data_IF_148129516379
#
_entry.id   IF_148129516379
#
_cell.length_a   1.000
_cell.length_b   1.000
_cell.length_c   1.000
_cell.angle_alpha   90.00
_cell.angle_beta   90.00
_cell.angle_gamma   90.00
#
_symmetry.space_group_name_H-M   'P 1'
#
loop_
_entity.id
_entity.type
_entity.pdbx_description
1 polymer ?
#
# COMPACT_ATOMS: atom_id res chain seq x y z
N UNK A 1 -12.52 2.86 -3.52
CA UNK A 1 -12.38 4.14 -2.31
C UNK A 1 -13.48 4.83 -2.10
N UNK A 2 -13.58 4.79 -0.75
CA UNK A 2 -14.55 5.27 0.00
C UNK A 2 -14.47 7.08 0.26
N UNK A 3 -13.63 7.43 -0.43
CA UNK A 3 -13.19 8.99 -0.42
C UNK A 3 -13.72 9.79 -1.79
N UNK A 4 -14.71 8.86 -2.72
CA UNK A 4 -15.34 9.43 -3.75
C UNK A 4 -16.60 9.77 -3.23
N UNK A 5 -17.53 9.09 -2.12
CA UNK A 5 -19.09 9.35 -2.05
C UNK A 5 -18.97 10.42 -0.39
N UNK A 6 -17.96 11.11 -0.50
CA UNK A 6 -18.09 12.43 0.64
C UNK A 6 -17.92 13.73 -0.97
N UNK A 7 -19.38 14.52 -0.26
CA UNK A 7 -18.98 15.77 -1.10
C UNK A 7 -18.80 17.20 -0.63
N UNK A 8 -17.59 17.40 -0.72
CA UNK A 8 -16.65 17.14 -2.18
C UNK A 8 -16.04 15.96 -1.95
N UNK A 9 -15.70 15.42 -2.67
CA UNK A 9 -15.04 14.52 -3.10
C UNK A 9 -13.26 14.27 -2.43
N UNK A 10 -12.97 13.60 -1.29
CA UNK A 10 -11.84 13.99 -0.49
C UNK A 10 -10.56 13.33 -1.45
N UNK A 11 -9.68 14.19 -1.68
CA UNK A 11 -8.05 14.38 -1.74
C UNK A 11 -7.78 12.99 -0.88
N UNK A 12 -6.78 12.60 -1.17
CA UNK A 12 -6.32 11.52 -0.32
C UNK A 12 -4.97 10.37 -0.68
N UNK A 13 -3.69 9.92 -0.07
CA UNK A 13 -2.87 8.95 -0.20
C UNK A 13 -3.21 8.04 -0.65
N UNK A 14 -3.17 7.34 -2.29
CA UNK A 14 -3.73 5.88 -2.45
C UNK A 14 -2.31 5.15 -1.52
N UNK A 15 -2.46 4.27 -0.81
CA UNK A 15 -1.91 3.36 -0.34
C UNK A 15 -1.66 1.98 -1.24
N UNK A 16 -0.65 1.09 -1.45
CA UNK A 16 -0.86 0.28 -2.47
C UNK A 16 -0.84 -0.80 -1.22
N UNK A 17 -2.00 -1.23 -0.37
CA UNK A 17 -1.86 -1.94 0.52
C UNK A 17 -2.08 -3.64 0.15
N UNK A 18 -2.66 -3.95 -1.39
CA UNK A 18 -2.31 -5.39 -1.73
C UNK A 18 -1.52 -5.70 -2.09
N UNK A 19 -0.27 -4.90 -2.47
CA UNK A 19 1.20 -5.32 -2.82
C UNK A 19 1.56 -5.52 -1.33
N UNK A 20 1.32 -4.86 -0.56
CA UNK A 20 2.14 -4.52 0.86
C UNK A 20 1.75 -5.98 1.44
N UNK A 21 0.13 -6.28 1.45
CA UNK A 21 -0.18 -7.96 1.84
C UNK A 21 1.01 -8.69 0.69
N UNK A 22 0.61 -8.59 -0.36
CA UNK A 22 1.72 -9.95 -1.11
C UNK A 22 3.16 -9.71 -0.46
N UNK A 23 3.62 -8.86 -0.82
CA UNK A 23 5.03 -8.75 -0.17
C UNK A 23 5.45 -9.16 1.03
N UNK A 24 4.78 -9.08 1.89
CA UNK A 24 4.67 -9.69 2.99
C UNK A 24 4.70 -10.68 3.41
N UNK A 25 3.69 -11.68 2.63
CA UNK A 25 3.45 -13.22 2.71
C UNK A 25 4.85 -13.69 1.95
N UNK A 26 5.24 -13.40 1.03
CA UNK A 26 6.19 -14.06 0.37
C UNK A 26 7.20 -14.12 1.20
N UNK A 27 7.73 -12.43 1.73
CA UNK A 27 8.92 -12.48 2.28
C UNK A 27 8.53 -13.47 3.98
N UNK A 28 7.65 -13.74 4.33
CA UNK A 28 7.33 -14.64 5.55
C UNK A 28 7.44 -16.13 4.69
N UNK A 29 7.17 -16.49 3.58
CA UNK A 29 7.53 -17.88 3.46
C UNK A 29 8.78 -17.85 3.25
N UNK A 30 9.47 -17.02 2.43
CA UNK A 30 11.24 -17.15 2.22
C UNK A 30 11.92 -17.25 3.67
N UNK A 31 11.69 -16.54 4.37
CA UNK A 31 12.21 -16.58 5.83
C UNK A 31 12.26 -17.87 6.46
N UNK A 32 10.85 -18.62 6.52
CA UNK A 32 10.86 -20.20 7.01
C UNK A 32 11.46 -21.00 6.30
N UNK A 33 11.78 -20.54 4.63
CA UNK A 33 12.30 -21.46 3.92
C UNK A 33 14.24 -21.26 4.62
N UNK A 34 14.68 -19.92 5.14
CA UNK A 34 15.95 -19.95 5.45
C UNK A 34 16.45 -19.33 4.58
N UNK A 35 15.73 -18.29 3.55
CA UNK A 35 16.47 -17.81 2.72
C UNK A 35 16.46 -16.05 3.45
N UNK A 36 17.17 -15.66 2.50
CA UNK A 36 17.91 -13.95 3.34
C UNK A 36 16.82 -13.09 2.36
N UNK A 37 16.27 -12.68 3.24
CA UNK A 37 14.65 -11.55 2.84
C UNK A 37 15.43 -9.94 3.15
N UNK A 38 14.63 -9.10 3.20
CA UNK A 38 15.24 -7.60 3.23
C UNK A 38 14.10 -7.41 4.35
N UNK A 39 15.13 -6.75 5.34
CA UNK A 39 14.73 -6.47 6.34
C UNK A 39 13.71 -5.17 6.27
N UNK A 40 13.84 -4.03 4.99
CA UNK A 40 13.16 -3.04 5.04
C UNK A 40 12.40 -2.92 3.73
N UNK A 41 11.13 -2.93 3.32
CA UNK A 41 10.77 -3.03 1.85
C UNK A 41 9.53 -1.32 2.12
N UNK A 42 10.43 -0.75 0.79
CA UNK A 42 9.61 0.57 0.41
C UNK A 42 8.29 0.80 -0.47
N UNK A 43 7.48 0.57 -0.88
CA UNK A 43 6.18 0.78 -1.77
C UNK A 43 6.33 2.35 -1.99
N UNK A 44 5.73 2.45 -3.32
CA UNK A 44 5.19 3.87 -3.74
C UNK A 44 4.08 3.82 -3.45
N UNK A 45 3.82 5.20 -2.74
CA UNK A 45 2.80 5.46 -2.64
C UNK A 45 1.72 6.70 -3.53
N UNK A 46 1.25 6.73 -3.96
CA UNK A 46 0.40 7.94 -4.75
C UNK A 46 -0.58 9.12 -4.17
N UNK A 47 -0.50 10.10 -4.08
CA UNK A 47 -1.80 11.50 -3.84
C UNK A 47 -2.46 11.36 -5.49
N UNK A 48 -3.68 11.39 -4.81
CA UNK A 48 -4.96 11.63 -5.31
C UNK A 48 -6.14 12.40 -5.19
N UNK A 49 -5.64 13.42 -5.87
CA UNK A 49 -6.61 14.85 -5.69
C UNK A 49 -7.81 14.92 -6.30
N UNK A 50 -8.79 15.68 -5.74
CA UNK A 50 -10.29 15.77 -6.00
C UNK A 50 -10.33 16.40 -5.67
N UNK A 51 -11.85 16.78 -5.29
CA UNK A 51 -12.66 18.26 -4.99
C UNK A 51 -12.27 18.83 -3.74
N UNK A 52 -11.84 18.21 -2.55
CA UNK A 52 -11.29 18.97 -1.21
C UNK A 52 -10.28 19.38 -1.36
N UNK A 53 -9.26 19.35 -2.37
CA UNK A 53 -8.38 19.97 -2.43
C UNK A 53 -8.48 21.67 -3.08
#
# INVERSE_FOLDING_TARGET
SIARLTTPQLTTIHQPIEQISKYALELIINEIKGEIVPMRTVLPIKLVERGSA
#
